data_IF_187907488055
#
_entry.id   IF_187907488055
#
_cell.length_a   1.000
_cell.length_b   1.000
_cell.length_c   1.000
_cell.angle_alpha   90.00
_cell.angle_beta   90.00
_cell.angle_gamma   90.00
#
_symmetry.space_group_name_H-M   'P 1'
#
loop_
_entity.id
_entity.type
_entity.pdbx_description
1 polymer ?
2 water ?
#
# COMPACT_ATOMS: atom_id res chain seq x y z
N UNK A 5 9.51 -14.86 -13.28
CA UNK A 5 8.94 -15.83 -14.22
C UNK A 5 7.41 -15.83 -14.13
N UNK A 6 6.76 -16.77 -14.83
CA UNK A 6 5.31 -16.88 -14.73
C UNK A 6 4.73 -18.23 -15.15
N UNK A 7 4.64 -19.22 -14.25
CA UNK A 7 5.03 -19.18 -12.83
C UNK A 7 4.09 -18.34 -11.96
N UNK A 8 4.00 -17.04 -12.27
CA UNK A 8 3.02 -16.16 -11.65
C UNK A 8 1.61 -16.51 -12.11
N UNK A 9 1.49 -17.50 -12.98
CA UNK A 9 0.18 -17.99 -13.39
C UNK A 9 -0.48 -18.73 -12.24
N UNK A 10 -1.15 -17.95 -11.39
CA UNK A 10 -1.99 -18.50 -10.33
C UNK A 10 -3.43 -18.46 -10.81
N UNK A 11 -3.73 -19.41 -11.69
CA UNK A 11 -5.08 -19.62 -12.16
C UNK A 11 -5.89 -20.36 -11.11
N UNK A 12 -5.32 -20.49 -9.93
CA UNK A 12 -6.08 -20.98 -8.78
C UNK A 12 -6.99 -19.89 -8.23
N UNK A 13 -6.90 -18.68 -8.78
CA UNK A 13 -7.72 -17.58 -8.27
C UNK A 13 -9.04 -17.50 -9.01
N UNK A 14 -10.14 -17.33 -8.29
CA UNK A 14 -11.46 -17.34 -8.91
C UNK A 14 -11.66 -16.15 -9.85
N UNK A 15 -10.89 -15.09 -9.62
CA UNK A 15 -11.04 -13.86 -10.41
C UNK A 15 -10.10 -13.75 -11.61
N UNK A 16 -9.31 -14.79 -11.89
CA UNK A 16 -8.36 -14.70 -13.00
C UNK A 16 -8.94 -15.28 -14.27
N UNK A 17 -9.10 -14.45 -15.30
CA UNK A 17 -9.63 -14.90 -16.59
C UNK A 17 -8.57 -14.71 -17.67
N UNK A 18 -7.71 -15.71 -17.80
CA UNK A 18 -6.45 -15.60 -18.53
C UNK A 18 -6.60 -15.09 -19.96
N UNK A 19 -7.30 -15.86 -20.78
CA UNK A 19 -7.31 -15.63 -22.22
C UNK A 19 -8.58 -14.94 -22.73
N UNK A 20 -9.31 -14.27 -21.86
CA UNK A 20 -10.52 -13.55 -22.28
C UNK A 20 -10.13 -12.18 -22.90
N UNK A 21 -10.88 -11.73 -23.90
CA UNK A 21 -10.64 -10.41 -24.48
C UNK A 21 -11.35 -9.31 -23.68
N UNK A 22 -11.07 -8.05 -24.02
CA UNK A 22 -11.73 -6.89 -23.38
C UNK A 22 -13.26 -6.95 -23.50
N UNK A 23 -13.72 -7.15 -24.74
CA UNK A 23 -15.15 -7.30 -25.05
C UNK A 23 -15.83 -8.47 -24.33
N UNK A 24 -15.19 -9.64 -24.32
CA UNK A 24 -15.75 -10.79 -23.63
C UNK A 24 -15.75 -10.58 -22.13
N UNK A 25 -14.75 -9.87 -21.63
CA UNK A 25 -14.76 -9.51 -20.22
C UNK A 25 -15.99 -8.65 -19.92
N UNK A 26 -16.21 -7.63 -20.75
CA UNK A 26 -17.40 -6.80 -20.58
C UNK A 26 -18.68 -7.62 -20.63
N UNK A 27 -18.79 -8.51 -21.63
CA UNK A 27 -19.99 -9.37 -21.73
C UNK A 27 -20.20 -10.28 -20.50
N UNK A 28 -19.15 -10.94 -20.06
CA UNK A 28 -19.26 -11.80 -18.89
C UNK A 28 -19.58 -11.00 -17.62
N UNK A 29 -18.93 -9.87 -17.42
CA UNK A 29 -19.23 -9.06 -16.24
C UNK A 29 -20.68 -8.55 -16.22
N UNK A 30 -21.23 -8.24 -17.40
CA UNK A 30 -22.58 -7.66 -17.48
C UNK A 30 -23.68 -8.70 -17.37
N UNK A 31 -23.30 -9.96 -17.28
CA UNK A 31 -24.26 -11.05 -17.17
C UNK A 31 -25.09 -10.89 -15.90
N UNK A 32 -26.33 -11.39 -15.93
CA UNK A 32 -27.25 -11.15 -14.81
C UNK A 32 -26.81 -11.78 -13.48
N UNK A 33 -26.00 -12.82 -13.50
CA UNK A 33 -25.53 -13.44 -12.27
C UNK A 33 -24.54 -12.59 -11.48
N UNK A 34 -24.02 -11.55 -12.11
CA UNK A 34 -23.08 -10.66 -11.48
C UNK A 34 -23.73 -9.33 -11.13
N UNK A 35 -23.16 -8.61 -10.17
CA UNK A 35 -23.64 -7.30 -9.79
C UNK A 35 -22.52 -6.30 -9.75
N UNK A 36 -22.92 -5.05 -9.59
CA UNK A 36 -21.98 -3.97 -9.36
C UNK A 36 -20.97 -4.38 -8.29
N UNK A 37 -19.71 -4.12 -8.58
CA UNK A 37 -18.63 -4.52 -7.72
C UNK A 37 -17.91 -5.75 -8.21
N UNK A 38 -18.51 -6.49 -9.14
CA UNK A 38 -17.89 -7.69 -9.73
C UNK A 38 -16.63 -7.31 -10.48
N UNK A 39 -15.66 -8.21 -10.51
CA UNK A 39 -14.39 -7.86 -11.16
C UNK A 39 -13.68 -9.09 -11.68
N UNK A 40 -12.74 -8.85 -12.59
CA UNK A 40 -11.84 -9.90 -13.00
C UNK A 40 -10.46 -9.31 -13.37
N UNK A 41 -9.48 -10.19 -13.35
CA UNK A 41 -8.15 -9.91 -13.90
C UNK A 41 -8.03 -10.65 -15.20
N UNK A 42 -7.57 -9.94 -16.23
CA UNK A 42 -7.33 -10.59 -17.52
C UNK A 42 -5.96 -10.23 -18.06
N UNK A 43 -5.31 -11.19 -18.71
CA UNK A 43 -4.03 -10.93 -19.38
C UNK A 43 -4.26 -10.25 -20.71
N UNK A 44 -3.31 -9.41 -21.11
CA UNK A 44 -3.38 -8.78 -22.42
C UNK A 44 -3.54 -9.77 -23.54
N UNK A 45 -4.20 -9.33 -24.62
CA UNK A 45 -4.47 -10.20 -25.75
C UNK A 45 -3.23 -10.42 -26.60
N UNK A 46 -2.17 -9.67 -26.34
CA UNK A 46 -0.96 -9.70 -27.16
C UNK A 46 0.30 -9.86 -26.32
N UNK A 47 0.35 -9.16 -25.20
CA UNK A 47 1.55 -9.15 -24.35
C UNK A 47 1.45 -10.05 -23.13
N UNK A 48 2.28 -11.08 -23.07
CA UNK A 48 2.27 -11.99 -21.94
C UNK A 48 2.74 -11.26 -20.68
N UNK A 49 2.13 -11.56 -19.54
CA UNK A 49 2.50 -10.91 -18.29
C UNK A 49 2.04 -9.47 -18.16
N UNK A 50 1.26 -9.00 -19.13
CA UNK A 50 0.64 -7.69 -19.07
C UNK A 50 -0.85 -7.89 -18.76
N UNK A 51 -1.36 -7.21 -17.73
CA UNK A 51 -2.69 -7.49 -17.20
C UNK A 51 -3.56 -6.26 -17.05
N UNK A 52 -4.86 -6.53 -16.93
CA UNK A 52 -5.85 -5.50 -16.72
C UNK A 52 -6.85 -5.94 -15.68
N UNK A 53 -7.35 -4.95 -14.93
CA UNK A 53 -8.44 -5.13 -14.02
C UNK A 53 -9.73 -4.61 -14.66
N UNK A 54 -10.73 -5.47 -14.73
CA UNK A 54 -12.04 -5.05 -15.28
C UNK A 54 -13.09 -5.09 -14.18
N UNK A 55 -13.83 -3.99 -14.01
CA UNK A 55 -14.76 -3.85 -12.88
C UNK A 55 -16.13 -3.44 -13.36
N UNK A 56 -17.15 -4.10 -12.83
CA UNK A 56 -18.54 -3.70 -13.10
C UNK A 56 -18.98 -2.64 -12.13
N UNK A 57 -19.46 -1.53 -12.69
CA UNK A 57 -19.95 -0.39 -11.93
C UNK A 57 -21.40 -0.08 -12.34
N UNK A 58 -22.00 0.88 -11.65
CA UNK A 58 -23.37 1.33 -11.91
C UNK A 58 -23.35 2.83 -11.78
N UNK A 59 -23.73 3.51 -12.85
CA UNK A 59 -23.65 4.95 -12.95
C UNK A 59 -25.07 5.49 -13.01
N UNK A 60 -25.38 6.55 -12.25
CA UNK A 60 -26.74 7.09 -12.35
C UNK A 60 -27.13 7.52 -13.80
N UNK A 61 -26.18 7.89 -14.65
CA UNK A 61 -26.54 8.33 -16.01
C UNK A 61 -26.61 7.21 -17.06
N UNK A 62 -25.75 6.19 -16.90
CA UNK A 62 -25.75 5.04 -17.81
C UNK A 62 -26.19 3.84 -17.03
N UNK A 63 -26.37 2.70 -17.66
CA UNK A 63 -26.74 1.56 -16.84
C UNK A 63 -25.60 1.00 -15.97
N UNK A 64 -25.60 -0.31 -15.96
CA UNK A 64 -24.43 -1.06 -15.62
C UNK A 64 -23.33 -0.67 -16.62
N UNK A 65 -22.16 -0.39 -16.12
CA UNK A 65 -21.04 0.02 -16.98
C UNK A 65 -19.77 -0.70 -16.55
N UNK A 66 -18.92 -1.07 -17.51
CA UNK A 66 -17.70 -1.78 -17.19
C UNK A 66 -16.53 -0.81 -17.28
N UNK A 67 -15.66 -0.80 -16.28
CA UNK A 67 -14.49 0.04 -16.30
C UNK A 67 -13.24 -0.80 -16.23
N UNK A 68 -12.24 -0.39 -16.99
CA UNK A 68 -10.99 -1.12 -17.13
C UNK A 68 -9.80 -0.33 -16.59
N UNK A 69 -8.90 -0.98 -15.85
CA UNK A 69 -7.70 -0.35 -15.35
C UNK A 69 -6.49 -1.17 -15.79
N UNK A 70 -5.53 -0.49 -16.42
CA UNK A 70 -4.30 -1.16 -16.86
C UNK A 70 -3.42 -1.45 -15.66
N UNK A 71 -2.90 -2.67 -15.55
CA UNK A 71 -2.00 -2.98 -14.45
C UNK A 71 -0.57 -2.95 -14.99
N UNK A 72 0.30 -2.21 -14.33
CA UNK A 72 1.67 -2.14 -14.79
C UNK A 72 2.58 -3.05 -13.95
N UNK A 73 3.55 -3.70 -14.60
CA UNK A 73 4.55 -4.56 -13.94
C UNK A 73 5.88 -3.83 -13.95
N UNK A 74 6.51 -3.70 -12.79
CA UNK A 74 7.86 -3.17 -12.78
C UNK A 74 8.87 -4.31 -13.02
N UNK A 75 9.98 -3.98 -13.66
CA UNK A 75 10.94 -4.97 -14.14
C UNK A 75 11.57 -5.74 -12.98
N UNK A 76 11.61 -5.12 -11.81
CA UNK A 76 12.18 -5.75 -10.63
C UNK A 76 11.22 -6.74 -9.96
N UNK A 77 9.99 -6.80 -10.45
CA UNK A 77 8.94 -7.60 -9.84
C UNK A 77 7.96 -6.68 -9.13
N UNK A 78 6.67 -6.98 -9.24
CA UNK A 78 5.65 -6.22 -8.52
C UNK A 78 4.65 -5.60 -9.48
N UNK A 79 3.52 -5.10 -8.95
CA UNK A 79 2.44 -4.62 -9.80
C UNK A 79 1.81 -3.36 -9.20
N UNK A 80 1.28 -2.48 -10.05
CA UNK A 80 0.49 -1.36 -9.57
C UNK A 80 -0.49 -0.86 -10.60
N UNK A 81 -1.56 -0.23 -10.12
CA UNK A 81 -2.51 0.44 -10.99
C UNK A 81 -2.20 1.93 -10.83
N UNK A 82 -1.94 2.36 -9.60
CA UNK A 82 -1.48 3.70 -9.31
C UNK A 82 -0.06 3.61 -8.77
N UNK A 83 0.82 4.50 -9.23
CA UNK A 83 2.18 4.47 -8.72
C UNK A 83 2.25 4.79 -7.21
N UNK A 84 1.14 5.21 -6.59
CA UNK A 84 1.12 5.43 -5.14
C UNK A 84 1.36 4.17 -4.36
N UNK A 85 0.87 3.05 -4.88
CA UNK A 85 1.04 1.82 -4.16
C UNK A 85 1.17 0.62 -5.09
N UNK A 86 2.28 -0.06 -4.88
CA UNK A 86 2.65 -1.24 -5.63
C UNK A 86 2.46 -2.46 -4.76
N UNK A 87 2.28 -3.61 -5.40
CA UNK A 87 2.06 -4.85 -4.70
C UNK A 87 3.03 -5.93 -5.18
N UNK A 88 3.51 -6.78 -4.24
CA UNK A 88 4.36 -7.91 -4.65
C UNK A 88 3.65 -8.92 -5.56
N UNK A 89 2.32 -8.94 -5.61
CA UNK A 89 1.64 -9.79 -6.57
C UNK A 89 0.21 -9.32 -6.85
N UNK A 90 -0.41 -9.85 -7.90
CA UNK A 90 -1.77 -9.45 -8.26
C UNK A 90 -2.75 -9.76 -7.13
N UNK A 91 -2.57 -10.91 -6.50
CA UNK A 91 -3.50 -11.30 -5.44
C UNK A 91 -3.51 -10.31 -4.27
N UNK A 92 -2.35 -9.81 -3.85
CA UNK A 92 -2.36 -8.76 -2.81
C UNK A 92 -3.06 -7.47 -3.25
N UNK A 93 -2.88 -7.13 -4.52
CA UNK A 93 -3.53 -5.96 -5.10
C UNK A 93 -5.05 -6.09 -4.98
N UNK A 94 -5.57 -7.25 -5.40
CA UNK A 94 -7.00 -7.53 -5.31
C UNK A 94 -7.50 -7.33 -3.87
N UNK A 95 -6.82 -7.97 -2.91
CA UNK A 95 -7.20 -7.84 -1.51
C UNK A 95 -7.17 -6.38 -1.05
N UNK A 96 -6.12 -5.65 -1.45
CA UNK A 96 -6.08 -4.23 -1.14
C UNK A 96 -7.32 -3.50 -1.67
N UNK A 97 -7.66 -3.70 -2.94
CA UNK A 97 -8.77 -2.91 -3.52
C UNK A 97 -10.15 -3.46 -3.12
N UNK A 98 -10.18 -4.71 -2.66
CA UNK A 98 -11.37 -5.23 -1.99
C UNK A 98 -11.58 -4.51 -0.66
N UNK A 99 -10.47 -4.17 0.00
CA UNK A 99 -10.55 -3.44 1.25
C UNK A 99 -10.96 -1.97 1.11
N UNK A 100 -10.36 -1.23 0.18
CA UNK A 100 -10.69 0.18 -0.04
C UNK A 100 -10.50 0.53 -1.51
N UNK A 101 -11.36 1.40 -2.05
CA UNK A 101 -11.38 1.69 -3.49
C UNK A 101 -10.09 2.42 -3.93
N UNK A 102 -9.64 3.34 -3.09
CA UNK A 102 -8.33 3.97 -3.20
C UNK A 102 -8.03 4.37 -4.66
N UNK A 103 -8.89 5.20 -5.25
CA UNK A 103 -8.74 5.64 -6.63
C UNK A 103 -9.64 4.97 -7.66
N UNK A 104 -10.06 3.73 -7.42
CA UNK A 104 -10.97 3.07 -8.36
C UNK A 104 -12.40 3.61 -8.24
N UNK A 105 -13.24 3.19 -9.17
CA UNK A 105 -14.61 3.62 -9.24
C UNK A 105 -15.40 3.12 -8.04
N UNK A 106 -14.95 2.00 -7.45
CA UNK A 106 -15.57 1.44 -6.26
C UNK A 106 -14.71 0.31 -5.68
N UNK A 107 -14.95 -0.09 -4.44
CA UNK A 107 -14.34 -1.31 -3.90
C UNK A 107 -14.70 -2.54 -4.74
N UNK A 108 -13.72 -3.43 -4.92
CA UNK A 108 -13.94 -4.74 -5.53
C UNK A 108 -14.75 -5.62 -4.58
N UNK A 109 -15.75 -6.31 -5.08
CA UNK A 109 -16.50 -7.17 -4.20
C UNK A 109 -16.35 -8.60 -4.68
N UNK A 110 -17.19 -9.09 -5.58
CA UNK A 110 -17.11 -10.51 -5.92
C UNK A 110 -16.41 -10.79 -7.23
N UNK A 111 -15.72 -11.92 -7.29
CA UNK A 111 -15.18 -12.34 -8.57
C UNK A 111 -16.31 -12.53 -9.53
N UNK A 112 -16.07 -12.18 -10.77
CA UNK A 112 -16.97 -12.49 -11.86
C UNK A 112 -17.25 -13.98 -11.91
N UNK A 113 -18.54 -14.32 -12.06
CA UNK A 113 -18.98 -15.71 -12.22
C UNK A 113 -18.39 -16.38 -13.49
N UNK A 114 -17.86 -17.60 -13.33
CA UNK A 114 -17.40 -18.39 -14.50
C UNK A 114 -18.53 -18.64 -15.50
N UNK B 6 -7.11 15.49 15.64
CA UNK B 6 -6.79 15.15 17.02
C UNK B 6 -7.23 13.73 17.33
N UNK B 7 -6.81 12.80 16.46
CA UNK B 7 -7.20 11.40 16.56
C UNK B 7 -6.13 10.55 17.24
N UNK B 8 -6.51 9.35 17.66
CA UNK B 8 -5.62 8.46 18.39
C UNK B 8 -5.76 7.02 17.93
N UNK B 9 -6.10 6.83 16.66
CA UNK B 9 -5.99 5.52 16.04
C UNK B 9 -4.52 5.09 16.08
N UNK B 10 -3.64 6.08 16.04
CA UNK B 10 -2.20 5.84 16.22
C UNK B 10 -1.95 5.15 17.53
N UNK B 11 -2.61 5.63 18.57
CA UNK B 11 -2.47 5.10 19.92
C UNK B 11 -2.79 3.61 19.99
N UNK B 12 -3.45 3.09 18.95
CA UNK B 12 -3.69 1.65 18.91
C UNK B 12 -2.50 0.92 18.28
N UNK B 13 -1.69 1.62 17.51
CA UNK B 13 -0.59 0.96 16.79
C UNK B 13 0.69 0.94 17.59
N UNK B 14 1.30 -0.25 17.65
CA UNK B 14 2.39 -0.51 18.58
C UNK B 14 3.67 0.23 18.24
N UNK B 15 3.79 0.74 17.02
CA UNK B 15 4.94 1.59 16.70
C UNK B 15 4.76 3.04 17.14
N UNK B 16 3.58 3.38 17.68
CA UNK B 16 3.32 4.74 18.15
C UNK B 16 3.68 4.92 19.62
N UNK B 17 4.58 5.88 19.88
CA UNK B 17 5.01 6.23 21.22
C UNK B 17 4.83 7.73 21.40
N UNK B 18 3.62 8.14 21.76
CA UNK B 18 3.24 9.54 21.72
C UNK B 18 4.23 10.44 22.47
N UNK B 19 4.36 10.24 23.78
CA UNK B 19 5.05 11.20 24.62
C UNK B 19 6.54 10.95 24.81
N UNK B 20 7.09 9.95 24.13
CA UNK B 20 8.51 9.63 24.32
C UNK B 20 9.36 10.75 23.75
N UNK B 21 10.49 11.06 24.40
CA UNK B 21 11.41 12.07 23.86
C UNK B 21 12.37 11.49 22.83
N UNK B 22 13.19 12.39 22.25
CA UNK B 22 14.19 12.02 21.26
C UNK B 22 15.20 11.04 21.83
N UNK B 23 15.82 11.44 22.94
CA UNK B 23 16.84 10.62 23.59
C UNK B 23 16.25 9.28 24.02
N UNK B 24 15.07 9.32 24.64
CA UNK B 24 14.43 8.07 25.04
C UNK B 24 14.14 7.19 23.83
N UNK B 25 13.80 7.82 22.72
CA UNK B 25 13.53 7.11 21.48
C UNK B 25 14.79 6.38 21.05
N UNK B 26 15.90 7.12 21.03
CA UNK B 26 17.18 6.52 20.72
C UNK B 26 17.48 5.34 21.65
N UNK B 27 17.43 5.59 22.95
CA UNK B 27 17.73 4.56 23.93
C UNK B 27 16.83 3.34 23.75
N UNK B 28 15.54 3.55 23.52
CA UNK B 28 14.64 2.42 23.36
C UNK B 28 14.91 1.65 22.06
N UNK B 29 15.21 2.37 20.98
CA UNK B 29 15.52 1.72 19.71
C UNK B 29 16.84 0.96 19.79
N UNK B 30 17.78 1.46 20.58
CA UNK B 30 19.09 0.80 20.73
C UNK B 30 19.06 -0.37 21.71
N UNK B 31 17.94 -0.52 22.41
CA UNK B 31 17.82 -1.61 23.37
C UNK B 31 18.02 -2.95 22.68
N UNK B 32 18.30 -4.00 23.46
CA UNK B 32 18.43 -5.33 22.85
C UNK B 32 17.08 -5.86 22.41
N UNK B 33 17.08 -6.77 21.44
CA UNK B 33 15.85 -7.30 20.88
C UNK B 33 15.48 -6.60 19.60
N UNK B 34 15.87 -5.31 19.50
CA UNK B 34 15.63 -4.53 18.30
C UNK B 34 16.76 -4.69 17.28
N UNK B 35 16.38 -4.88 16.01
CA UNK B 35 17.35 -5.03 14.93
C UNK B 35 17.37 -3.78 14.08
N UNK B 36 18.30 -3.67 13.14
CA UNK B 36 18.25 -2.58 12.16
C UNK B 36 16.87 -2.60 11.54
N UNK B 37 16.33 -1.41 11.24
CA UNK B 37 15.01 -1.30 10.64
C UNK B 37 13.92 -1.07 11.66
N UNK B 38 14.23 -1.32 12.93
CA UNK B 38 13.30 -1.02 14.01
C UNK B 38 12.98 0.46 13.98
N UNK B 39 11.74 0.81 14.34
CA UNK B 39 11.31 2.18 14.23
C UNK B 39 10.15 2.53 15.18
N UNK B 40 9.92 3.83 15.31
CA UNK B 40 8.76 4.31 16.04
C UNK B 40 8.37 5.69 15.51
N UNK B 41 7.11 6.04 15.75
CA UNK B 41 6.61 7.38 15.53
C UNK B 41 6.44 8.05 16.88
N UNK B 42 6.85 9.30 16.99
CA UNK B 42 6.66 10.05 18.23
C UNK B 42 6.12 11.43 17.96
N UNK B 43 5.42 11.98 18.96
CA UNK B 43 4.92 13.33 18.85
C UNK B 43 6.00 14.28 19.35
N UNK B 44 6.10 15.45 18.73
CA UNK B 44 7.02 16.47 19.19
C UNK B 44 6.87 16.70 20.70
N UNK B 45 7.94 17.13 21.35
CA UNK B 45 7.90 17.35 22.79
C UNK B 45 7.20 18.66 23.14
N UNK B 46 7.05 19.54 22.15
CA UNK B 46 6.52 20.88 22.37
C UNK B 46 5.28 21.15 21.55
N UNK B 47 5.20 20.55 20.37
CA UNK B 47 4.12 20.87 19.44
C UNK B 47 3.14 19.72 19.25
N UNK B 48 1.86 19.99 19.46
CA UNK B 48 0.82 18.98 19.23
C UNK B 48 0.57 18.84 17.75
N UNK B 49 0.39 17.60 17.30
CA UNK B 49 0.13 17.33 15.89
C UNK B 49 1.38 17.35 15.03
N UNK B 50 2.55 17.58 15.63
CA UNK B 50 3.83 17.42 14.95
C UNK B 50 4.48 16.12 15.37
N UNK B 51 4.90 15.34 14.39
CA UNK B 51 5.43 14.02 14.66
C UNK B 51 6.82 13.82 14.02
N UNK B 52 7.56 12.87 14.56
CA UNK B 52 8.83 12.45 13.96
C UNK B 52 8.88 10.92 13.88
N UNK B 53 9.53 10.45 12.82
CA UNK B 53 9.86 9.03 12.66
C UNK B 53 11.28 8.79 13.12
N UNK B 54 11.47 7.86 14.05
CA UNK B 54 12.81 7.49 14.50
C UNK B 54 13.14 6.08 14.01
N UNK B 55 14.31 5.91 13.41
CA UNK B 55 14.69 4.65 12.75
C UNK B 55 16.05 4.18 13.20
N UNK B 56 16.14 2.90 13.54
CA UNK B 56 17.42 2.26 13.87
C UNK B 56 18.13 1.83 12.59
N UNK B 57 19.29 2.43 12.39
CA UNK B 57 20.10 2.19 11.21
C UNK B 57 21.39 1.52 11.65
N UNK B 58 22.12 1.01 10.68
CA UNK B 58 23.43 0.40 10.92
C UNK B 58 24.48 1.02 10.03
N UNK B 59 25.52 1.55 10.65
CA UNK B 59 26.65 2.12 9.95
C UNK B 59 27.80 1.11 9.92
N UNK B 60 28.34 0.84 8.72
CA UNK B 60 29.39 -0.19 8.60
C UNK B 60 30.64 0.14 9.40
N UNK B 61 30.81 1.40 9.74
CA UNK B 61 31.98 1.78 10.51
C UNK B 61 31.62 2.18 11.94
N UNK B 62 30.50 2.87 12.12
CA UNK B 62 30.19 3.39 13.45
C UNK B 62 29.18 2.54 14.22
N UNK B 63 28.61 1.52 13.58
CA UNK B 63 27.69 0.63 14.25
C UNK B 63 26.26 1.17 14.32
N UNK B 64 25.56 0.83 15.40
CA UNK B 64 24.16 1.17 15.59
C UNK B 64 23.94 2.67 15.68
N UNK B 65 23.13 3.22 14.78
CA UNK B 65 22.87 4.65 14.80
C UNK B 65 21.39 4.93 14.63
N UNK B 66 20.87 5.91 15.33
CA UNK B 66 19.46 6.24 15.25
C UNK B 66 19.26 7.49 14.44
N UNK B 67 18.48 7.38 13.36
CA UNK B 67 18.20 8.53 12.52
C UNK B 67 16.76 9.05 12.75
N UNK B 68 16.61 10.36 12.79
CA UNK B 68 15.32 11.02 13.03
C UNK B 68 14.85 11.81 11.81
N UNK B 69 13.62 11.56 11.39
CA UNK B 69 12.97 12.28 10.31
C UNK B 69 11.75 13.04 10.84
N UNK B 70 11.73 14.35 10.62
CA UNK B 70 10.59 15.16 11.02
C UNK B 70 9.47 15.01 9.98
N UNK B 71 8.29 14.66 10.45
CA UNK B 71 7.15 14.50 9.55
C UNK B 71 6.39 15.81 9.42
N UNK B 72 6.36 16.37 8.22
CA UNK B 72 5.72 17.67 8.00
C UNK B 72 4.30 17.48 7.48
N UNK B 73 3.43 18.42 7.83
CA UNK B 73 2.01 18.40 7.44
C UNK B 73 1.67 19.51 6.45
N UNK B 74 0.64 19.26 5.65
CA UNK B 74 0.14 20.27 4.73
C UNK B 74 -1.02 21.01 5.38
N UNK B 75 -1.58 21.97 4.65
CA UNK B 75 -2.69 22.78 5.15
C UNK B 75 -3.91 21.92 5.46
N UNK B 77 -3.62 18.53 6.04
CA UNK B 77 -3.01 17.60 6.98
C UNK B 77 -2.36 16.42 6.30
N UNK B 78 -1.87 16.64 5.08
CA UNK B 78 -1.20 15.59 4.32
C UNK B 78 0.24 15.40 4.78
N UNK B 79 0.49 14.32 5.53
CA UNK B 79 1.80 14.05 6.09
C UNK B 79 2.81 13.61 5.03
N UNK B 80 4.03 14.09 5.18
CA UNK B 80 5.10 13.73 4.28
C UNK B 80 6.49 13.95 4.90
N UNK B 81 7.47 13.19 4.41
CA UNK B 81 8.86 13.33 4.81
C UNK B 81 9.63 13.82 3.59
N UNK B 82 9.24 13.29 2.44
CA UNK B 82 9.80 13.66 1.15
C UNK B 82 8.69 14.27 0.30
N UNK B 83 9.06 15.14 -0.65
CA UNK B 83 8.01 15.80 -1.42
C UNK B 83 7.40 14.89 -2.48
N UNK B 84 8.05 13.75 -2.71
CA UNK B 84 7.61 12.78 -3.71
C UNK B 84 6.19 12.23 -3.45
N UNK B 85 5.71 12.30 -2.21
CA UNK B 85 4.46 11.64 -1.84
C UNK B 85 3.98 12.11 -0.47
N UNK B 86 2.67 12.35 -0.33
CA UNK B 86 2.06 12.69 0.94
C UNK B 86 1.00 11.65 1.33
N UNK B 87 0.63 11.65 2.60
CA UNK B 87 -0.29 10.65 3.13
C UNK B 87 -1.31 11.32 4.05
N UNK B 88 -2.58 10.91 3.94
CA UNK B 88 -3.65 11.43 4.82
C UNK B 88 -3.49 10.93 6.25
N UNK B 89 -2.91 9.76 6.40
CA UNK B 89 -2.68 9.15 7.72
C UNK B 89 -1.21 8.79 7.90
N UNK B 90 -0.72 8.87 9.14
CA UNK B 90 0.66 8.43 9.44
C UNK B 90 0.72 6.95 9.21
N UNK B 91 -0.39 6.28 9.53
CA UNK B 91 -0.45 4.84 9.38
C UNK B 91 -0.22 4.40 7.92
N UNK B 92 -0.73 5.15 6.94
CA UNK B 92 -0.41 4.87 5.53
C UNK B 92 1.07 5.12 5.23
N UNK B 93 1.62 6.18 5.81
CA UNK B 93 3.03 6.53 5.54
C UNK B 93 3.91 5.36 5.95
N UNK B 94 3.63 4.85 7.14
CA UNK B 94 4.38 3.73 7.67
C UNK B 94 4.33 2.53 6.75
N UNK B 95 3.11 2.21 6.29
CA UNK B 95 2.92 1.07 5.40
C UNK B 95 3.74 1.30 4.17
N UNK B 96 3.70 2.50 3.62
CA UNK B 96 4.52 2.83 2.45
C UNK B 96 6.03 2.54 2.71
N UNK B 97 6.57 3.10 3.78
CA UNK B 97 8.01 2.99 4.05
C UNK B 97 8.40 1.63 4.56
N UNK B 98 7.42 0.80 4.88
CA UNK B 98 7.68 -0.58 5.25
C UNK B 98 7.89 -1.46 4.02
N UNK B 99 7.53 -0.96 2.85
CA UNK B 99 7.76 -1.69 1.59
C UNK B 99 9.05 -1.31 0.91
N UNK B 100 9.54 -0.11 1.22
CA UNK B 100 10.76 0.39 0.60
C UNK B 100 11.30 1.58 1.37
N UNK B 101 12.61 1.81 1.28
CA UNK B 101 13.22 2.93 1.98
C UNK B 101 12.74 4.25 1.40
N UNK B 102 12.76 4.34 0.07
CA UNK B 102 12.22 5.49 -0.62
C UNK B 102 12.70 6.82 -0.05
N UNK B 103 14.03 6.95 0.07
CA UNK B 103 14.61 8.17 0.62
C UNK B 103 15.15 8.02 2.04
N UNK B 104 14.56 7.11 2.83
CA UNK B 104 15.01 6.89 4.20
C UNK B 104 16.29 6.09 4.21
N UNK B 105 16.99 6.12 5.35
CA UNK B 105 18.25 5.41 5.49
C UNK B 105 18.09 3.95 5.14
N UNK B 106 16.89 3.42 5.31
CA UNK B 106 16.62 2.03 4.98
C UNK B 106 15.13 1.80 5.08
N UNK B 107 14.68 0.62 4.63
CA UNK B 107 13.29 0.21 4.76
C UNK B 107 12.94 -0.05 6.22
N UNK B 108 11.76 0.40 6.63
CA UNK B 108 11.28 0.15 8.00
C UNK B 108 10.98 -1.33 8.15
N UNK B 109 11.33 -1.89 9.29
CA UNK B 109 11.04 -3.29 9.54
C UNK B 109 10.03 -3.42 10.65
N UNK B 110 10.48 -3.86 11.82
CA UNK B 110 9.60 -4.04 12.96
C UNK B 110 9.47 -2.80 13.83
N UNK B 111 8.32 -2.67 14.48
CA UNK B 111 8.13 -1.61 15.43
C UNK B 111 9.06 -1.84 16.60
N UNK B 112 9.55 -0.75 17.18
CA UNK B 112 10.37 -0.79 18.39
C UNK B 112 9.73 -1.69 19.45
N UNK B 113 10.51 -2.46 20.20
CA UNK B 113 9.92 -3.37 21.19
C UNK B 113 9.50 -2.63 22.46
N UNK B 114 8.32 -2.95 22.98
CA UNK B 114 7.87 -2.40 24.26
C UNK B 114 6.76 -3.25 24.86
#
# INVERSE_FOLDING_TARGET
SNYVAKVNTLETEEWFFKDITRKDAERQLLAPGNSAGAFLIRESETLKGSFSLSVRDYDPMHGDVIKHYKIRSLDNGGYYISPRITFPCISDMIKHYQKQSDGLCRRLEKACISP
SNYVAKVNTLETEEWFFKDITRKDAERQLLAPGNSAGAFLIRESETLKGSFSLSVRDYDPMHGDVIKHYKIRSLDNGGYYISPRITFPCISDMIKHYQKQSDGLCRRLEKACISP
#
